data_IF_841574035668
#
_entry.id   IF_841574035668
#
_cell.length_a   1.000
_cell.length_b   1.000
_cell.length_c   1.000
_cell.angle_alpha   90.00
_cell.angle_beta   90.00
_cell.angle_gamma   90.00
#
_symmetry.space_group_name_H-M   'P 1'
#
loop_
_entity.id
_entity.type
_entity.pdbx_description
1 polymer ?
#
# COMPACT_ATOMS: atom_id res chain seq x y z
N UNK A 1 -5.91 7.06 17.72
CA UNK A 1 -5.09 7.36 16.46
C UNK A 1 -5.88 6.81 15.58
N UNK A 2 -6.21 7.22 14.70
CA UNK A 2 -7.04 5.72 13.54
C UNK A 2 -6.13 5.37 13.25
N UNK A 3 -6.38 4.28 12.52
CA UNK A 3 -5.90 3.33 11.36
C UNK A 3 -6.29 3.15 10.16
N UNK A 4 -5.59 2.91 9.59
CA UNK A 4 -5.90 2.79 7.78
C UNK A 4 -5.38 2.00 7.13
N UNK A 5 -5.89 1.16 6.25
CA UNK A 5 -5.92 0.05 5.04
C UNK A 5 -5.68 0.99 3.82
N UNK A 6 -4.14 0.22 3.16
CA UNK A 6 -3.71 0.99 1.96
C UNK A 6 -3.65 -0.29 1.14
N UNK A 7 -4.32 0.39 -0.25
CA UNK A 7 -4.76 -0.25 -0.84
C UNK A 7 -3.49 -0.03 -2.37
N UNK A 8 -2.56 -0.68 -2.86
CA UNK A 8 -1.36 -0.19 -3.58
C UNK A 8 -1.26 -1.32 -4.78
N UNK A 9 -0.89 -0.66 -6.29
CA UNK A 9 -0.76 -1.96 -7.35
C UNK A 9 0.45 -1.54 -7.50
N UNK A 10 1.10 -3.06 -7.96
CA UNK A 10 2.47 -2.95 -8.30
C UNK A 10 2.68 -3.34 -9.74
N UNK A 11 4.31 -3.33 -10.55
CA UNK A 11 3.95 -4.40 -11.53
C UNK A 11 4.30 -5.63 -11.18
N UNK A 12 5.16 -6.10 -10.18
CA UNK A 12 5.66 -7.12 -9.65
C UNK A 12 5.61 -7.40 -8.73
N UNK A 13 5.70 -8.64 -8.00
CA UNK A 13 5.81 -9.12 -6.22
C UNK A 13 7.32 -8.67 -5.88
N UNK A 14 8.20 -8.79 -6.49
CA UNK A 14 9.68 -8.29 -6.51
C UNK A 14 9.57 -7.02 -5.85
N UNK A 15 8.90 -5.97 -7.03
CA UNK A 15 8.78 -4.68 -6.75
C UNK A 15 8.13 -4.30 -5.40
N UNK A 16 7.35 -4.74 -5.45
CA UNK A 16 6.05 -4.56 -4.03
C UNK A 16 6.52 -5.20 -2.98
N UNK A 17 7.29 -6.05 -2.75
CA UNK A 17 8.22 -6.10 -1.60
C UNK A 17 9.70 -5.33 -1.09
N UNK A 18 9.75 -4.58 -2.14
CA UNK A 18 11.16 -4.06 -2.16
C UNK A 18 10.61 -2.39 -1.56
N UNK A 19 9.36 -2.20 -2.35
CA UNK A 19 8.82 -0.72 -1.51
C UNK A 19 8.33 -1.29 -0.39
N UNK A 20 7.49 -2.56 0.26
CA UNK A 20 7.18 -2.64 1.36
C UNK A 20 8.08 -2.58 2.74
N UNK A 21 9.66 -3.13 2.18
CA UNK A 21 11.07 -2.96 2.95
C UNK A 21 11.18 -2.11 3.35
N UNK A 22 11.01 -0.96 2.44
CA UNK A 22 11.87 0.87 2.87
C UNK A 22 10.64 1.41 3.53
N UNK A 23 9.32 0.61 3.12
CA UNK A 23 8.07 1.75 4.34
C UNK A 23 8.74 1.30 5.89
N UNK A 24 8.56 -0.10 5.62
CA UNK A 24 8.98 -0.70 7.36
C UNK A 24 10.45 0.14 7.95
N UNK A 25 11.31 -0.16 6.83
CA UNK A 25 12.27 0.41 7.64
C UNK A 25 11.92 2.20 8.11
N UNK A 26 11.51 2.79 7.43
CA UNK A 26 10.63 4.14 8.02
C UNK A 26 9.88 4.31 8.88
N UNK A 27 9.57 3.15 9.12
CA UNK A 27 8.05 3.43 10.07
C UNK A 27 6.94 3.75 9.63
N UNK A 28 6.98 3.62 8.11
CA UNK A 28 5.53 4.45 7.35
C UNK A 28 4.13 3.33 7.67
N UNK A 29 5.00 2.25 7.73
CA UNK A 29 3.79 1.57 7.98
C UNK A 29 3.95 0.23 8.85
N UNK A 30 2.86 -0.54 9.55
CA UNK A 30 3.26 -1.18 10.31
C UNK A 30 3.37 -2.94 9.51
N UNK A 31 2.80 -3.06 8.42
CA UNK A 31 2.65 -4.59 7.83
C UNK A 31 2.11 -4.49 6.50
N UNK A 32 2.61 -5.39 5.84
CA UNK A 32 1.97 -5.39 4.53
C UNK A 32 2.13 -6.58 4.04
N UNK A 33 1.08 -6.86 2.85
CA UNK A 33 0.39 -8.27 2.56
C UNK A 33 0.66 -8.07 1.32
N UNK A 34 1.39 -8.83 0.37
CA UNK A 34 1.55 -9.12 -0.71
C UNK A 34 1.00 -9.82 -1.65
N UNK A 35 -0.01 -9.88 -2.23
CA UNK A 35 -0.70 -11.05 -3.14
C UNK A 35 -0.21 -10.81 -5.22
N UNK A 36 0.47 -11.62 -5.16
CA UNK A 36 1.17 -11.71 -6.37
C UNK A 36 -0.44 -12.22 -7.54
N UNK A 37 -0.02 -11.76 -9.17
CA UNK A 37 -1.25 -12.72 -10.30
C UNK A 37 -2.39 -11.81 -10.05
N UNK A 38 -2.42 -10.41 -9.81
CA UNK A 38 -3.80 -10.03 -9.73
C UNK A 38 -4.10 -9.72 -11.28
N UNK A 39 -4.78 -10.00 -12.12
CA UNK A 39 -5.19 -9.45 -13.22
C UNK A 39 -6.25 -8.43 -13.06
N UNK A 40 -5.54 -7.02 -13.71
CA UNK A 40 -5.86 -5.78 -13.59
C UNK A 40 -6.83 -5.67 -15.08
N UNK A 41 -7.82 -5.26 -15.41
CA UNK A 41 -8.63 -4.33 -16.10
C UNK A 41 -8.88 -3.19 -15.99
N UNK A 42 -8.44 -2.04 -17.43
CA UNK A 42 -8.44 -0.91 -17.00
C UNK A 42 -8.96 0.12 -18.32
N UNK A 43 -9.01 1.79 -18.32
CA UNK A 43 -9.37 1.60 -19.72
C UNK A 43 -8.23 2.64 -19.38
N UNK A 44 -7.73 2.75 -20.45
CA UNK A 44 -5.90 3.30 -20.56
C UNK A 44 -5.95 3.92 -22.59
N UNK A 45 -5.86 5.09 -22.43
CA UNK A 45 -5.63 5.98 -23.85
C UNK A 45 -6.43 5.41 -24.81
N UNK A 46 -7.95 5.50 -24.30
CA UNK A 46 -9.34 5.41 -24.65
C UNK A 46 -9.61 3.70 -25.11
N UNK A 47 -8.98 2.56 -24.68
CA UNK A 47 -8.80 1.40 -24.86
C UNK A 47 -8.81 0.68 -23.47
N UNK A 48 -9.34 -0.31 -23.32
CA UNK A 48 -9.16 -1.45 -22.31
C UNK A 48 -7.78 -2.22 -21.96
N UNK A 49 -7.31 -2.01 -21.17
CA UNK A 49 -6.13 -3.16 -20.92
C UNK A 49 -6.05 -4.03 -19.99
N UNK A 50 -5.21 -5.14 -20.24
CA UNK A 50 -5.50 -5.91 -18.80
C UNK A 50 -3.65 -6.39 -19.32
N UNK A 51 -3.48 -6.18 -17.48
CA UNK A 51 -2.19 -6.74 -17.33
C UNK A 51 -2.23 -7.51 -16.18
N UNK A 52 -1.18 -8.19 -15.97
CA UNK A 52 -0.97 -8.72 -14.34
C UNK A 52 -0.19 -7.85 -13.49
N UNK A 53 -0.65 -7.64 -11.91
CA UNK A 53 0.35 -7.28 -11.56
C UNK A 53 0.01 -7.75 -9.88
N UNK A 54 0.77 -7.05 -8.90
CA UNK A 54 0.59 -7.95 -7.49
C UNK A 54 0.28 -6.32 -6.92
N UNK A 55 -0.76 -6.80 -5.69
CA UNK A 55 -1.67 -5.93 -5.34
C UNK A 55 -0.49 -6.44 -3.65
N UNK A 56 -0.45 -4.60 -3.13
CA UNK A 56 0.26 -4.76 -1.68
C UNK A 56 -0.86 -3.94 -0.59
N UNK A 57 -0.92 -4.43 -0.02
CA UNK A 57 -2.62 -4.13 0.99
C UNK A 57 -1.32 -3.59 2.55
N UNK A 58 -1.72 -2.86 2.66
CA UNK A 58 -0.45 -2.26 4.34
C UNK A 58 -1.39 -1.31 5.05
N UNK A 59 -0.71 -1.34 6.05
CA UNK A 59 -1.60 -0.59 7.62
C UNK A 59 -0.57 0.39 8.16
N UNK A 60 -1.31 1.40 8.35
CA UNK A 60 -0.75 2.26 9.24
C UNK A 60 -1.82 3.12 9.35
N UNK A 61 -1.06 4.50 10.28
CA UNK A 61 -1.86 5.07 11.06
C UNK A 61 -2.49 6.82 9.87
N UNK A 62 -3.57 6.87 10.03
CA UNK A 62 -4.16 7.94 9.33
C UNK A 62 -2.98 8.94 9.17
N UNK A 63 -2.30 9.79 10.06
CA UNK A 63 -1.47 10.81 10.21
C UNK A 63 -0.21 10.54 8.92
N UNK A 64 0.01 9.36 8.67
CA UNK A 64 1.44 8.99 8.16
C UNK A 64 0.73 8.89 6.37
N UNK A 65 -0.49 8.71 5.86
CA UNK A 65 -1.14 8.37 5.07
C UNK A 65 -0.15 9.43 3.70
N UNK A 66 -0.04 10.51 4.01
CA UNK A 66 0.51 11.50 2.70
C UNK A 66 2.40 11.25 2.76
N UNK A 67 2.51 10.90 3.76
CA UNK A 67 4.25 10.21 3.82
C UNK A 67 4.32 9.34 3.10
N UNK A 68 3.54 8.37 3.12
CA UNK A 68 3.15 7.03 2.44
C UNK A 68 3.44 7.04 1.37
N UNK A 69 1.88 7.67 0.56
CA UNK A 69 2.01 8.13 -0.59
C UNK A 69 3.05 8.62 -1.12
N UNK A 70 3.55 10.04 -0.46
CA UNK A 70 4.93 10.80 -1.25
C UNK A 70 5.77 9.57 -1.27
N UNK A 71 6.38 8.45 -0.51
CA UNK A 71 7.79 7.89 -0.60
C UNK A 71 7.25 6.46 -1.35
N UNK A 72 6.15 5.86 -1.41
CA UNK A 72 5.73 5.57 -2.34
C UNK A 72 5.89 5.85 -3.99
N UNK A 73 5.33 7.21 -4.23
CA UNK A 73 5.42 7.51 -5.45
C UNK A 73 7.06 7.49 -5.78
N UNK A 74 7.97 8.33 -4.74
CA UNK A 74 9.50 7.91 -5.21
C UNK A 74 9.77 6.72 -5.67
N UNK A 75 9.44 5.45 -5.09
CA UNK A 75 9.94 4.72 -5.08
C UNK A 75 9.01 3.40 -6.28
N UNK A 76 8.06 3.24 -6.49
CA UNK A 76 7.23 2.96 -7.63
C UNK A 76 7.92 3.29 -8.93
N UNK A 77 7.32 2.03 -10.35
CA UNK A 77 8.18 2.24 -11.59
C UNK A 77 6.83 2.85 -11.95
N UNK A 78 5.79 3.02 -11.55
CA UNK A 78 4.63 3.28 -12.43
C UNK A 78 4.70 5.19 -12.36
N UNK A 79 4.33 6.08 -13.35
CA UNK A 79 4.71 7.33 -13.18
C UNK A 79 3.06 7.92 -12.41
N UNK A 80 2.17 7.59 -12.52
CA UNK A 80 0.60 7.37 -11.72
C UNK A 80 0.14 6.29 -11.37
N UNK A 81 0.91 5.94 -9.94
CA UNK A 81 0.40 4.48 -9.12
C UNK A 81 -0.90 4.47 -8.71
N UNK A 82 -1.50 3.42 -8.61
CA UNK A 82 -2.87 3.46 -7.50
C UNK A 82 -2.51 3.44 -6.12
N UNK A 83 -2.20 4.24 -5.56
CA UNK A 83 -2.45 4.18 -4.17
C UNK A 83 -3.66 4.91 -3.17
N UNK A 84 -4.74 4.12 -2.69
CA UNK A 84 -5.57 4.73 -2.01
C UNK A 84 -5.65 3.91 -0.43
N UNK A 85 -6.27 4.93 0.71
CA UNK A 85 -6.82 4.81 1.72
C UNK A 85 -7.50 4.67 2.16
N UNK A 86 -8.24 3.28 2.81
CA UNK A 86 -9.43 2.91 3.57
C UNK A 86 -9.66 3.39 4.29
N UNK A 87 -10.51 4.02 5.55
CA UNK A 87 -10.39 3.71 6.87
C UNK A 87 -11.02 2.65 7.55
N UNK A 88 -9.85 2.05 8.38
CA UNK A 88 -10.53 0.97 9.40
C UNK A 88 -11.06 1.27 10.31
N UNK A 89 -12.58 0.89 10.28
CA UNK A 89 -13.72 1.67 11.25
C UNK A 89 -13.77 0.40 12.31
N UNK A 90 -13.50 -0.83 12.44
CA UNK A 90 -13.43 -1.63 13.71
C UNK A 90 -11.81 -2.81 13.39
N UNK A 91 -11.73 -3.38 14.38
CA UNK A 91 -10.39 -4.63 14.30
C UNK A 91 -10.52 -4.67 16.11
N UNK A 92 -9.57 -6.40 15.92
CA UNK A 92 -8.68 -6.82 17.24
C UNK A 92 -7.99 -5.45 18.13
N UNK A 93 -8.70 -5.01 18.98
CA UNK A 93 -8.06 -3.90 19.70
C UNK A 93 -6.67 -3.77 19.65
N UNK A 94 -5.77 -4.95 20.29
CA UNK A 94 -4.45 -5.19 20.37
C UNK A 94 -3.54 -4.96 19.23
N UNK A 95 -4.37 -5.44 18.04
CA UNK A 95 -3.65 -5.88 16.87
C UNK A 95 -3.50 -3.73 16.13
N UNK A 96 -4.84 -2.96 16.36
CA UNK A 96 -4.49 -1.71 16.07
C UNK A 96 -3.87 -0.86 16.65
N UNK A 97 -3.69 -1.12 18.26
CA UNK A 97 -2.55 -0.72 19.26
C UNK A 97 -1.14 -0.97 18.41
N UNK A 98 -1.03 -1.99 18.15
CA UNK A 98 0.41 -2.54 17.53
C UNK A 98 0.59 -1.90 16.29
N UNK A 99 -0.42 -1.21 15.55
CA UNK A 99 -0.13 -0.46 14.09
C UNK A 99 0.84 0.74 15.23
N UNK A 100 -0.17 1.38 15.84
CA UNK A 100 0.19 2.74 16.50
C UNK A 100 1.80 2.52 17.02
N UNK A 101 1.91 1.36 17.71
CA UNK A 101 3.60 1.24 17.96
C UNK A 101 4.36 1.05 17.07
N UNK A 102 3.97 0.25 16.06
CA UNK A 102 5.14 0.00 15.29
C UNK A 102 5.06 0.58 14.50
N UNK A 103 4.39 2.22 13.84
CA UNK A 103 4.52 3.29 13.74
C UNK A 103 5.11 4.31 14.05
N UNK A 104 5.26 4.49 15.65
CA UNK A 104 5.98 5.27 16.51
C UNK A 104 7.20 5.83 16.06
#
# INVERSE_FOLDING_TARGET
>A
MKQVFLYITVGSAGEAASIARDLLDDRLIACANIIDGAKSLYRWEGKIAEEKEAVMIAKTREDLVEKVIDRVRELHSYDCPCIVALPIVAGNPAFLDWIDEETA
#
